data_IF_158264109150
#
_entry.id   IF_158264109150
#
_cell.length_a   1.000
_cell.length_b   1.000
_cell.length_c   1.000
_cell.angle_alpha   90.00
_cell.angle_beta   90.00
_cell.angle_gamma   90.00
#
_symmetry.space_group_name_H-M   'P 1'
#
loop_
_entity.id
_entity.type
_entity.pdbx_description
1 polymer ?
#
# COMPACT_ATOMS: atom_id res chain seq x y z
N UNK A 1 17.76 -2.41 -11.89
CA UNK A 1 17.32 -3.26 -12.24
C UNK A 1 17.24 -4.73 -11.90
N UNK A 2 15.89 -5.44 -11.44
CA UNK A 2 16.14 -6.55 -10.89
C UNK A 2 16.65 -8.29 -11.67
N UNK A 3 17.73 -8.61 -11.15
CA UNK A 3 17.96 -10.18 -12.17
C UNK A 3 16.69 -10.30 -12.42
N UNK A 4 15.50 -10.06 -12.00
CA UNK A 4 14.04 -10.81 -12.00
C UNK A 4 13.45 -10.07 -13.24
N UNK A 5 12.77 -10.92 -14.16
CA UNK A 5 11.87 -10.19 -15.44
C UNK A 5 10.74 -9.34 -14.81
N UNK A 6 10.22 -8.35 -15.46
CA UNK A 6 8.92 -7.43 -14.85
C UNK A 6 7.74 -8.25 -14.82
N UNK A 7 6.76 -7.56 -14.29
CA UNK A 7 5.39 -8.33 -14.69
C UNK A 7 5.09 -8.45 -16.09
N UNK A 8 5.09 -7.44 -16.92
CA UNK A 8 4.93 -7.80 -18.19
C UNK A 8 5.69 -8.84 -19.01
N UNK A 9 7.24 -8.50 -18.61
CA UNK A 9 7.95 -9.59 -19.38
C UNK A 9 7.58 -11.22 -19.45
N UNK A 10 7.71 -11.35 -17.70
CA UNK A 10 6.81 -12.66 -17.31
C UNK A 10 6.04 -12.94 -17.83
N UNK A 11 4.97 -12.22 -18.15
CA UNK A 11 3.51 -12.66 -18.51
C UNK A 11 3.73 -12.96 -20.13
N UNK A 12 4.39 -11.96 -20.57
CA UNK A 12 4.44 -12.25 -22.10
C UNK A 12 5.33 -13.74 -22.72
N UNK A 13 6.58 -14.06 -21.56
CA UNK A 13 7.31 -14.96 -21.66
C UNK A 13 6.72 -16.43 -21.70
N UNK A 14 5.60 -16.76 -20.68
CA UNK A 14 4.75 -17.65 -20.37
C UNK A 14 3.60 -17.70 -21.15
N UNK A 15 2.96 -16.46 -21.19
CA UNK A 15 1.68 -17.13 -22.80
C UNK A 15 2.52 -17.33 -23.43
N UNK A 16 3.24 -16.81 -24.02
CA UNK A 16 4.28 -17.51 -25.56
C UNK A 16 4.37 -18.82 -25.41
N UNK A 17 4.95 -19.34 -24.02
CA UNK A 17 5.56 -20.19 -24.28
C UNK A 17 7.06 -20.55 -24.05
N UNK A 18 7.80 -19.58 -23.79
CA UNK A 18 9.02 -18.74 -24.29
C UNK A 18 9.81 -19.62 -22.74
N UNK A 19 9.40 -19.16 -21.52
CA UNK A 19 9.25 -20.01 -20.21
C UNK A 19 7.97 -20.33 -19.55
N UNK A 20 7.94 -21.28 -19.03
CA UNK A 20 7.06 -21.92 -18.06
C UNK A 20 6.93 -21.19 -16.73
N UNK A 21 5.97 -20.90 -16.17
CA UNK A 21 5.67 -20.28 -15.23
C UNK A 21 6.33 -20.97 -13.75
N UNK A 22 6.51 -22.57 -13.62
CA UNK A 22 7.09 -22.93 -12.98
C UNK A 22 8.39 -22.84 -12.70
N UNK A 23 9.06 -22.35 -14.08
CA UNK A 23 10.68 -21.85 -13.84
C UNK A 23 11.09 -20.75 -13.27
N UNK A 24 10.04 -19.76 -13.72
CA UNK A 24 9.78 -18.43 -13.61
C UNK A 24 9.92 -18.23 -11.63
N UNK A 25 8.92 -19.18 -11.24
CA UNK A 25 8.66 -19.21 -9.86
C UNK A 25 9.85 -20.00 -8.85
N UNK A 26 10.37 -20.72 -9.60
CA UNK A 26 11.99 -21.53 -8.84
C UNK A 26 13.12 -20.39 -8.49
N UNK A 27 12.70 -19.52 -9.60
CA UNK A 27 14.01 -18.52 -9.51
C UNK A 27 13.70 -17.43 -8.17
N UNK A 28 12.41 -17.12 -8.47
CA UNK A 28 11.92 -16.18 -6.54
C UNK A 28 12.24 -17.15 -5.50
N UNK A 29 11.73 -18.53 -5.61
CA UNK A 29 11.81 -19.28 -4.49
C UNK A 29 13.61 -19.43 -4.14
N UNK A 30 14.34 -19.44 -5.31
CA UNK A 30 15.55 -19.70 -4.68
C UNK A 30 16.02 -18.35 -3.71
N UNK A 31 15.93 -17.24 -4.51
CA UNK A 31 15.88 -15.98 -4.08
C UNK A 31 15.56 -15.76 -2.33
N UNK A 32 14.34 -16.29 -2.26
CA UNK A 32 13.75 -16.45 -0.88
C UNK A 32 14.48 -17.22 0.31
N UNK A 33 14.64 -18.21 -0.42
CA UNK A 33 15.60 -19.79 0.77
C UNK A 33 16.67 -18.43 0.79
N UNK A 34 17.56 -18.25 0.32
CA UNK A 34 18.60 -17.06 0.51
C UNK A 34 18.91 -16.16 1.00
N UNK A 35 17.48 -15.22 1.22
CA UNK A 35 17.57 -13.95 1.63
C UNK A 35 16.44 -13.92 2.52
N UNK A 36 15.43 -14.98 2.84
CA UNK A 36 13.95 -14.19 3.33
C UNK A 36 14.46 -14.42 4.78
N UNK A 37 15.47 -15.33 5.42
CA UNK A 37 16.04 -15.02 6.68
C UNK A 37 16.39 -13.61 7.56
N UNK A 38 17.01 -12.72 6.06
CA UNK A 38 17.98 -11.34 6.72
C UNK A 38 16.84 -10.48 6.31
N UNK A 39 15.55 -10.42 5.84
CA UNK A 39 14.53 -9.88 5.11
C UNK A 39 13.73 -9.63 6.38
N UNK A 40 12.55 -10.69 6.34
CA UNK A 40 11.85 -11.23 6.96
C UNK A 40 10.68 -10.63 6.33
N UNK A 41 10.36 -10.83 4.65
CA UNK A 41 9.10 -9.74 4.48
C UNK A 41 7.63 -10.90 4.18
N UNK A 42 7.92 -12.01 4.61
CA UNK A 42 6.54 -12.94 4.47
C UNK A 42 6.54 -13.70 6.03
N UNK A 43 5.03 -13.28 6.41
CA UNK A 43 4.18 -14.26 7.32
C UNK A 43 4.38 -15.71 7.17
N UNK A 44 4.01 -16.33 5.83
CA UNK A 44 3.83 -16.97 5.53
C UNK A 44 4.56 -16.88 3.78
N UNK A 45 5.46 -18.02 3.60
CA UNK A 45 5.96 -18.34 1.98
C UNK A 45 4.95 -19.57 1.85
N UNK A 46 3.96 -19.50 0.51
CA UNK A 46 2.65 -21.03 0.43
C UNK A 46 3.73 -21.16 -1.10
N UNK A 47 4.70 -22.01 -0.71
CA UNK A 47 5.50 -22.95 -1.62
C UNK A 47 4.82 -23.43 -2.30
N UNK A 48 3.98 -24.92 -1.68
CA UNK A 48 3.80 -25.79 -2.32
C UNK A 48 2.39 -25.15 -3.16
N UNK A 49 1.33 -24.23 -2.70
CA UNK A 49 0.44 -24.20 -3.42
C UNK A 49 1.10 -22.83 -4.65
N UNK A 50 1.88 -22.46 -4.65
CA UNK A 50 2.58 -21.66 -5.29
C UNK A 50 2.99 -22.57 -6.57
N UNK A 51 3.63 -23.22 -6.18
CA UNK A 51 4.01 -24.72 -7.30
C UNK A 51 2.76 -25.11 -7.94
N UNK A 52 2.03 -25.59 -7.38
CA UNK A 52 0.83 -26.69 -7.84
C UNK A 52 0.14 -25.50 -9.05
N UNK A 53 -0.27 -23.82 -8.54
CA UNK A 53 -0.75 -22.89 -9.54
C UNK A 53 0.00 -22.53 -10.48
N UNK A 54 1.87 -22.38 -10.38
CA UNK A 54 2.33 -22.46 -11.72
C UNK A 54 1.93 -23.49 -12.62
N UNK A 55 2.07 -24.67 -12.44
CA UNK A 55 1.81 -25.96 -12.61
C UNK A 55 0.35 -26.12 -13.73
N UNK A 56 -0.64 -25.58 -12.96
CA UNK A 56 -1.75 -25.11 -13.47
C UNK A 56 -1.90 -24.39 -14.64
N UNK A 57 -0.88 -22.88 -14.75
CA UNK A 57 -0.57 -22.51 -16.00
C UNK A 57 0.42 -22.78 -16.72
N UNK A 58 1.22 -23.68 -16.64
CA UNK A 58 1.66 -23.87 -17.62
C UNK A 58 0.52 -25.24 -18.55
N UNK A 59 0.02 -25.96 -17.90
CA UNK A 59 -0.85 -27.16 -18.74
C UNK A 59 -1.42 -26.15 -19.46
N UNK A 60 -2.39 -24.89 -18.75
CA UNK A 60 -3.17 -24.04 -19.58
C UNK A 60 -2.60 -23.06 -21.06
N UNK A 61 -1.42 -23.08 -20.53
CA UNK A 61 -0.60 -22.47 -22.31
C UNK A 61 -0.31 -24.24 -22.74
N UNK A 62 -0.08 -24.95 -22.68
CA UNK A 62 0.33 -25.99 -23.38
C UNK A 62 -1.13 -26.44 -24.06
N UNK A 63 -2.38 -26.33 -23.40
CA UNK A 63 -3.26 -26.89 -24.04
C UNK A 63 -4.09 -25.84 -25.02
N UNK A 64 -3.17 -24.62 -25.28
CA UNK A 64 -3.95 -23.34 -25.87
C UNK A 64 -4.89 -22.35 -25.19
N UNK A 65 -5.13 -22.94 -24.09
CA UNK A 65 -6.15 -21.73 -23.60
C UNK A 65 -5.32 -20.51 -23.08
N UNK A 66 -6.37 -19.34 -23.09
CA UNK A 66 -5.81 -18.10 -22.63
C UNK A 66 -5.31 -18.40 -21.15
N UNK A 67 -4.12 -17.68 -20.91
CA UNK A 67 -3.52 -18.13 -19.14
C UNK A 67 -3.72 -16.48 -18.42
N UNK A 68 -4.46 -15.76 -19.36
CA UNK A 68 -4.81 -14.41 -18.18
C UNK A 68 -3.95 -13.08 -18.38
N UNK A 69 -3.81 -12.15 -18.13
CA UNK A 69 -3.14 -10.96 -18.41
C UNK A 69 -1.81 -11.17 -17.67
N UNK A 70 -1.84 -11.93 -15.81
CA UNK A 70 -0.33 -12.04 -15.21
C UNK A 70 -0.25 -13.62 -15.58
N UNK A 71 -0.46 -14.28 -16.45
CA UNK A 71 0.18 -15.82 -16.55
C UNK A 71 1.36 -15.90 -16.14
N UNK A 72 1.57 -16.92 -14.93
CA UNK A 72 2.32 -17.39 -14.56
C UNK A 72 3.33 -16.15 -13.28
N UNK A 73 2.95 -14.46 -13.31
CA UNK A 73 3.49 -13.46 -12.74
C UNK A 73 3.85 -13.86 -10.89
N UNK A 74 4.59 -13.95 -9.99
CA UNK A 74 4.73 -14.31 -9.00
C UNK A 74 4.38 -12.86 -8.45
N UNK A 75 3.36 -13.40 -7.35
CA UNK A 75 2.69 -11.74 -6.91
C UNK A 75 2.97 -12.25 -5.04
N UNK A 76 3.41 -11.32 -4.39
CA UNK A 76 3.09 -11.21 -2.97
C UNK A 76 1.61 -10.63 -2.63
N UNK A 77 0.92 -10.80 -1.13
CA UNK A 77 -0.13 -10.64 -1.05
C UNK A 77 -0.09 -10.11 0.53
N UNK A 78 -0.28 -8.91 0.70
CA UNK A 78 -0.38 -8.52 2.32
C UNK A 78 -1.17 -9.09 2.97
N UNK A 79 -0.78 -9.29 4.33
CA UNK A 79 -1.64 -10.61 5.29
C UNK A 79 -2.63 -9.72 5.87
N UNK A 80 -3.34 -8.88 5.50
CA UNK A 80 -4.41 -8.51 6.16
C UNK A 80 -5.36 -8.56 4.63
N UNK A 81 -5.06 -9.39 3.23
CA UNK A 81 -6.11 -9.59 2.68
C UNK A 81 -6.08 -11.15 2.69
N UNK A 82 -8.06 -11.31 2.80
CA UNK A 82 -8.16 -12.46 2.91
C UNK A 82 -8.01 -13.47 1.68
N UNK A 83 -7.43 -14.42 1.70
CA UNK A 83 -6.92 -15.79 0.94
C UNK A 83 -7.81 -17.28 1.60
N UNK A 84 -8.47 -17.69 1.22
CA UNK A 84 -9.28 -18.66 1.57
C UNK A 84 -8.30 -20.11 1.55
N UNK A 85 -8.49 -20.06 2.76
CA UNK A 85 -8.08 -21.79 3.26
C UNK A 85 -6.78 -21.21 3.50
N UNK A 86 -5.87 -20.17 3.64
CA UNK A 86 -4.42 -19.57 3.62
C UNK A 86 -4.61 -18.95 5.22
N UNK A 87 -3.49 -18.67 6.25
CA UNK A 87 -3.29 -18.28 7.60
C UNK A 87 -3.76 -16.81 6.90
N UNK A 88 -3.99 -15.52 7.21
CA UNK A 88 -4.17 -14.39 7.58
C UNK A 88 -4.58 -13.85 8.33
N UNK A 89 -3.16 -13.25 8.98
CA UNK A 89 -2.89 -12.90 10.44
C UNK A 89 -3.51 -11.63 10.65
N UNK A 90 -3.13 -10.93 9.84
CA UNK A 90 -2.56 -8.87 10.00
C UNK A 90 -1.15 -9.09 10.84
N UNK A 91 -0.19 -9.81 11.28
CA UNK A 91 0.49 -9.70 11.75
C UNK A 91 0.20 -9.91 13.03
N UNK A 92 -0.72 -10.04 13.23
CA UNK A 92 -1.39 -10.19 14.95
C UNK A 92 -1.46 -11.70 15.31
N UNK A 93 -1.00 -11.67 16.80
CA UNK A 93 -1.32 -12.85 17.41
C UNK A 93 -3.08 -13.45 17.80
N UNK A 94 -3.70 -12.39 17.25
CA UNK A 94 -5.45 -12.60 17.78
C UNK A 94 -6.01 -13.66 16.31
N UNK A 95 -5.54 -12.87 15.07
CA UNK A 95 -5.70 -13.55 14.19
C UNK A 95 -4.65 -15.28 13.81
N UNK A 96 -3.74 -15.85 14.79
CA UNK A 96 -2.78 -16.57 14.10
C UNK A 96 -3.41 -17.75 14.71
N UNK A 97 -3.02 -18.79 13.18
CA UNK A 97 -3.90 -19.88 13.02
C UNK A 97 -5.51 -19.35 11.98
N UNK A 98 -6.15 -18.48 11.77
CA UNK A 98 -7.08 -17.91 11.48
C UNK A 98 -7.28 -18.33 9.87
N UNK A 99 -8.02 -19.14 9.36
CA UNK A 99 -8.33 -19.60 7.61
C UNK A 99 -9.43 -19.29 7.51
N UNK A 100 -9.50 -17.81 6.89
CA UNK A 100 -10.67 -17.15 6.50
C UNK A 100 -11.20 -18.22 5.19
N UNK A 101 -12.78 -18.48 4.98
CA UNK A 101 -13.59 -19.16 5.04
C UNK A 101 -13.90 -18.17 3.40
N UNK A 102 -12.96 -17.36 2.66
CA UNK A 102 -13.06 -16.64 1.78
C UNK A 102 -12.34 -15.67 1.04
N UNK A 103 -12.27 -16.05 -0.09
CA UNK A 103 -11.27 -14.66 -1.25
C UNK A 103 -11.68 -13.66 -0.90
N UNK A 104 -10.34 -12.31 -1.15
CA UNK A 104 -10.75 -10.88 -0.86
C UNK A 104 -11.11 -10.76 -2.43
N UNK A 105 -11.65 -9.63 -2.77
CA UNK A 105 -12.03 -9.31 -4.33
C UNK A 105 -10.60 -9.22 -5.32
N UNK A 106 -9.40 -8.75 -4.52
CA UNK A 106 -8.58 -8.33 -5.49
C UNK A 106 -7.90 -9.69 -6.06
N UNK A 107 -7.90 -10.27 -4.60
CA UNK A 107 -6.89 -11.58 -4.82
C UNK A 107 -8.01 -12.96 -6.06
N UNK A 108 -9.23 -12.59 -5.63
CA UNK A 108 -9.75 -13.80 -6.66
C UNK A 108 -9.41 -12.84 -8.13
N UNK A 109 -9.89 -11.44 -8.61
CA UNK A 109 -8.87 -11.06 -9.70
C UNK A 109 -7.72 -11.22 -10.25
N UNK A 110 -6.54 -11.34 -9.45
CA UNK A 110 -5.30 -11.71 -9.79
C UNK A 110 -5.50 -12.95 -10.16
N UNK A 111 -5.92 -14.14 -9.41
CA UNK A 111 -5.96 -15.73 -9.56
C UNK A 111 -6.36 -15.50 -11.06
N UNK A 112 -7.67 -14.90 -11.04
CA UNK A 112 -8.73 -14.92 -12.62
C UNK A 112 -7.72 -15.13 -13.82
N UNK A 113 -6.37 -13.78 -13.44
CA UNK A 113 -5.67 -13.34 -14.48
C UNK A 113 -4.33 -14.12 -14.68
N UNK A 114 -4.50 -15.28 -13.79
CA UNK A 114 -3.35 -16.10 -13.93
C UNK A 114 -2.02 -15.89 -12.86
N UNK A 115 -2.10 -14.82 -12.30
CA UNK A 115 -1.31 -14.58 -11.01
C UNK A 115 -0.98 -15.77 -10.40
N UNK A 116 0.30 -15.89 -9.88
CA UNK A 116 1.25 -17.12 -8.89
C UNK A 116 0.96 -16.58 -7.35
N UNK A 117 0.57 -16.80 -6.20
CA UNK A 117 0.71 -16.70 -5.04
C UNK A 117 1.55 -17.07 -4.12
N UNK A 118 2.73 -16.41 -3.66
CA UNK A 118 4.08 -16.33 -3.55
C UNK A 118 3.60 -16.38 -1.89
N UNK A 119 3.42 -15.56 -1.39
CA UNK A 119 3.15 -15.57 0.18
C UNK A 119 2.66 -14.65 0.34
N UNK A 120 2.43 -14.77 2.31
CA UNK A 120 1.62 -13.42 2.99
C UNK A 120 2.80 -12.85 3.33
N UNK A 121 2.65 -10.91 3.03
CA UNK A 121 3.51 -10.63 3.24
C UNK A 121 3.65 -9.77 4.41
N UNK A 122 4.28 -9.64 5.80
CA UNK A 122 4.51 -8.97 6.79
C UNK A 122 4.42 -7.76 6.74
N UNK A 123 3.21 -7.18 8.00
CA UNK A 123 3.10 -5.73 8.04
C UNK A 123 3.05 -5.56 9.42
N UNK A 124 3.03 -4.00 9.39
CA UNK A 124 2.49 -3.21 10.87
C UNK A 124 1.25 -4.21 11.48
N UNK A 125 1.05 -4.59 13.30
CA UNK A 125 -0.21 -5.08 12.78
C UNK A 125 -1.32 -4.18 13.37
N UNK A 126 -2.40 -5.12 12.28
CA UNK A 126 -3.90 -4.54 11.79
C UNK A 126 -3.30 -3.31 11.12
N UNK A 127 -2.31 -3.33 10.04
CA UNK A 127 -1.62 -1.87 9.10
C UNK A 127 -1.44 -0.66 10.04
N UNK A 128 -1.20 -0.97 11.37
CA UNK A 128 -1.27 0.50 12.37
C UNK A 128 0.30 0.70 12.70
N UNK A 129 0.98 1.44 11.68
CA UNK A 129 2.29 1.76 11.72
C UNK A 129 2.61 1.95 10.53
N UNK A 130 3.97 2.74 10.36
CA UNK A 130 4.83 3.46 9.14
C UNK A 130 6.23 2.84 9.33
N UNK A 131 6.63 1.56 10.27
CA UNK A 131 7.88 0.88 9.98
C UNK A 131 7.78 -0.71 9.77
N UNK A 132 6.63 -1.39 9.92
CA UNK A 132 6.38 -2.61 10.36
C UNK A 132 7.46 -3.08 11.45
N UNK A 133 7.66 -2.39 12.27
CA UNK A 133 8.47 -2.94 13.90
C UNK A 133 7.14 -3.36 14.36
N UNK A 134 5.95 -2.95 14.12
CA UNK A 134 4.67 -3.50 15.62
C UNK A 134 4.26 -4.56 14.82
N UNK A 135 5.12 -5.16 14.02
CA UNK A 135 4.59 -7.22 13.50
C UNK A 135 4.60 -7.60 14.58
N UNK A 136 3.55 -8.70 15.34
CA UNK A 136 3.65 -9.57 16.21
C UNK A 136 4.58 -10.55 15.81
N UNK A 137 5.11 -10.77 14.30
CA UNK A 137 6.40 -11.93 14.54
C UNK A 137 7.60 -11.42 14.15
N UNK A 138 7.64 -10.26 13.99
CA UNK A 138 8.93 -9.26 14.20
C UNK A 138 8.79 -8.21 12.73
N UNK A 139 10.16 -7.51 13.00
CA UNK A 139 10.39 -6.65 12.01
C UNK A 139 10.47 -7.01 10.58
N UNK A 140 9.98 -6.52 9.62
CA UNK A 140 10.54 -6.76 8.23
C UNK A 140 11.54 -5.64 7.91
N UNK A 141 13.17 -6.11 7.67
CA UNK A 141 13.78 -5.40 7.51
C UNK A 141 14.37 -4.71 6.02
N UNK A 142 14.59 -3.48 5.58
CA UNK A 142 15.02 -2.89 4.46
C UNK A 142 15.88 -3.68 3.67
N UNK A 143 15.80 -4.48 2.30
CA UNK A 143 16.62 -4.88 1.73
C UNK A 143 17.77 -4.65 0.77
N UNK A 144 17.88 -2.51 0.59
CA UNK A 144 19.06 -2.24 0.12
C UNK A 144 19.86 -1.58 1.75
N UNK A 145 19.00 -1.68 2.78
CA UNK A 145 20.09 -1.77 4.44
C UNK A 145 19.18 -2.39 5.52
N UNK A 146 19.54 -3.81 5.88
CA UNK A 146 19.28 -4.64 6.84
C UNK A 146 19.58 -3.72 8.38
N UNK A 147 19.97 -2.32 8.41
CA UNK A 147 19.74 -1.69 9.42
C UNK A 147 18.09 -1.00 9.45
N UNK A 148 17.59 -0.70 8.40
CA UNK A 148 17.13 0.39 8.21
C UNK A 148 15.75 -0.25 8.41
N UNK A 149 14.57 0.41 8.08
CA UNK A 149 13.27 0.29 8.23
C UNK A 149 12.94 0.08 6.88
N UNK A 150 11.89 -0.75 6.48
CA UNK A 150 11.03 -0.81 4.85
C UNK A 150 10.43 0.30 4.63
N UNK A 151 9.66 0.66 5.75
CA UNK A 151 8.51 1.34 6.25
C UNK A 151 7.19 1.15 6.40
N UNK A 152 6.15 1.22 6.67
CA UNK A 152 4.74 0.75 7.24
C UNK A 152 3.56 1.59 6.97
N UNK A 153 2.27 0.33 6.95
CA UNK A 153 2.87 -0.86 7.04
C UNK A 153 2.48 -1.87 6.38
N UNK A 154 2.79 -1.69 4.92
CA UNK A 154 2.79 -2.61 4.18
C UNK A 154 4.52 -2.62 3.57
N UNK A 155 5.44 -2.85 4.62
CA UNK A 155 6.71 -2.75 4.48
C UNK A 155 6.97 -4.22 4.14
N UNK A 156 6.46 -5.40 4.44
CA UNK A 156 6.41 -6.93 3.46
C UNK A 156 6.35 -6.47 2.90
N UNK A 157 5.87 -6.06 1.91
CA UNK A 157 5.20 -5.77 0.19
C UNK A 157 5.64 -5.23 -0.37
N UNK A 158 6.42 -4.15 0.38
CA UNK A 158 7.24 -3.26 -0.18
C UNK A 158 8.93 -4.31 -0.46
N UNK A 159 9.63 -4.69 0.83
CA UNK A 159 10.58 -5.61 1.06
C UNK A 159 10.49 -7.06 -0.01
N UNK A 160 9.43 -7.60 -0.40
CA UNK A 160 9.58 -8.64 -1.00
C UNK A 160 9.70 -8.20 -2.33
N UNK A 161 8.91 -6.89 -3.12
CA UNK A 161 9.47 -6.81 -4.48
C UNK A 161 10.89 -6.32 -4.46
N UNK A 162 11.38 -5.43 -3.56
CA UNK A 162 12.56 -4.51 -3.58
C UNK A 162 13.72 -5.90 -3.47
N UNK A 163 13.40 -7.16 -2.51
CA UNK A 163 14.47 -7.96 -2.59
C UNK A 163 14.44 -9.20 -3.73
N UNK A 164 13.12 -9.13 -4.70
CA UNK A 164 13.34 -9.95 -5.97
C UNK A 164 12.59 -11.39 -5.36
N UNK A 165 11.68 -10.89 -3.91
CA UNK A 165 10.91 -12.28 -3.73
C UNK A 165 9.52 -12.46 -4.70
N UNK A 166 8.97 -11.16 -5.31
CA UNK A 166 8.23 -11.30 -5.98
C UNK A 166 8.19 -10.32 -7.32
N UNK A 167 7.79 -10.44 -8.35
CA UNK A 167 7.88 -9.69 -9.54
C UNK A 167 6.38 -8.61 -9.11
N UNK A 168 5.50 -8.85 -8.08
CA UNK A 168 4.73 -7.88 -7.88
C UNK A 168 4.25 -7.83 -6.12
N UNK A 169 3.62 -6.70 -5.64
CA UNK A 169 3.32 -7.72 -4.95
C UNK A 169 1.91 -6.18 -4.51
N UNK A 170 0.97 -6.67 -3.34
CA UNK A 170 -0.20 -5.91 -3.03
C UNK A 170 -0.31 -5.71 -1.55
N UNK A 171 0.13 -4.40 -1.48
CA UNK A 171 -0.22 -3.33 0.04
C UNK A 171 -1.90 -2.79 0.14
N UNK A 172 -1.74 -2.53 1.71
CA UNK A 172 -3.11 -1.49 1.86
C UNK A 172 -2.85 -0.13 2.09
N UNK A 173 -3.30 1.23 2.28
CA UNK A 173 -3.04 2.34 2.04
C UNK A 173 -4.01 2.86 2.93
N UNK A 174 -3.92 3.14 4.02
CA UNK A 174 -4.85 3.99 4.95
C UNK A 174 -4.37 5.33 4.82
N UNK A 175 -3.19 5.75 5.30
CA UNK A 175 -2.76 7.25 5.63
C UNK A 175 -1.05 6.80 5.20
N UNK A 176 -0.39 6.08 3.76
CA UNK A 176 0.26 6.32 3.33
C UNK A 176 1.04 5.08 3.31
N UNK A 177 0.42 3.67 3.69
CA UNK A 177 0.76 2.51 3.75
C UNK A 177 1.03 1.74 2.45
N UNK A 178 1.05 2.13 1.48
CA UNK A 178 1.68 1.68 0.27
C UNK A 178 2.61 2.92 -0.08
N UNK A 179 2.46 4.08 -0.25
CA UNK A 179 3.02 5.28 -0.73
C UNK A 179 4.57 5.45 -0.31
N UNK A 180 4.74 5.31 1.25
CA UNK A 180 5.86 5.51 2.14
C UNK A 180 7.17 4.10 1.65
N UNK A 181 6.73 2.96 1.96
CA UNK A 181 7.19 1.89 2.01
C UNK A 181 7.71 1.82 0.70
N UNK A 182 6.71 2.32 -0.20
CA UNK A 182 7.27 2.26 -1.70
C UNK A 182 8.44 2.91 -1.80
N UNK A 183 8.12 4.33 -1.43
CA UNK A 183 9.36 5.46 -1.18
C UNK A 183 10.71 4.59 -0.68
N UNK A 184 10.71 4.20 0.56
CA UNK A 184 11.40 3.85 1.29
C UNK A 184 12.68 2.89 0.94
N UNK A 185 11.98 1.83 -0.12
CA UNK A 185 12.32 0.67 -0.49
C UNK A 185 12.92 1.14 -2.18
N UNK A 186 12.58 2.34 -2.91
CA UNK A 186 12.73 2.67 -3.98
C UNK A 186 12.21 1.89 -4.95
N UNK A 187 10.25 1.78 -4.38
CA UNK A 187 9.54 1.31 -5.61
C UNK A 187 8.46 1.98 -6.28
N UNK A 188 8.00 1.93 -7.22
CA UNK A 188 6.26 2.13 -7.54
C UNK A 188 5.78 1.61 -6.89
N UNK A 189 4.56 2.38 -5.98
CA UNK A 189 3.40 1.98 -5.16
C UNK A 189 2.11 3.01 -5.33
N UNK A 190 1.48 2.24 -5.86
CA UNK A 190 0.09 3.07 -6.47
C UNK A 190 -1.15 2.74 -4.93
N UNK A 191 -1.43 3.95 -4.56
CA UNK A 191 -3.31 4.04 -3.96
C UNK A 191 -3.99 4.56 -4.58
N UNK A 192 -4.73 3.88 -5.54
CA UNK A 192 -5.36 4.40 -6.61
C UNK A 192 -7.10 5.01 -5.59
N UNK A 193 -7.86 5.64 -6.30
CA UNK A 193 -9.29 6.47 -6.18
C UNK A 193 -10.14 5.51 -4.94
N UNK A 194 -10.61 6.38 -3.68
CA UNK A 194 -11.09 5.15 -2.88
C UNK A 194 -12.64 4.85 -3.38
N UNK A 195 -12.23 3.59 -3.30
CA UNK A 195 -13.42 2.51 -4.35
C UNK A 195 -13.47 2.33 -5.85
N UNK A 196 -12.22 2.43 -6.24
CA UNK A 196 -11.85 1.69 -7.73
C UNK A 196 -11.43 0.86 -7.23
N UNK A 197 -10.98 -0.41 -5.98
CA UNK A 197 -10.67 -1.29 -5.85
C UNK A 197 -11.42 -1.70 -4.37
N UNK A 198 -12.34 -2.97 -4.78
CA UNK A 198 -12.98 -3.53 -3.65
C UNK A 198 -12.09 -3.70 -2.62
N UNK A 199 -12.56 -3.01 -1.54
CA UNK A 199 -12.38 -3.58 0.23
C UNK A 199 -13.23 -4.55 0.58
N UNK A 200 -13.75 -6.09 -0.40
CA UNK A 200 -14.42 -7.23 0.37
C UNK A 200 -13.16 -7.95 0.17
N UNK A 201 -13.32 -8.20 1.44
CA UNK A 201 -12.00 -9.10 1.76
C UNK A 201 -10.58 -8.93 2.36
N UNK A 202 -10.62 -7.51 2.47
CA UNK A 202 -9.35 -6.62 3.39
C UNK A 202 -9.64 -6.48 5.03
N UNK A 203 -8.92 -7.28 5.47
CA UNK A 203 -9.04 -6.57 7.23
C UNK A 203 -9.44 -5.22 6.91
N UNK A 204 -10.04 -4.43 8.06
CA UNK A 204 -10.10 -2.94 7.62
C UNK A 204 -9.33 -2.85 9.03
N UNK A 205 -8.99 -1.74 9.00
CA UNK A 205 -8.35 -0.51 9.85
C UNK A 205 -9.46 0.68 9.70
N UNK A 206 -9.42 1.32 8.81
CA UNK A 206 -10.43 2.76 9.05
C UNK A 206 -11.15 2.65 7.33
N UNK A 207 -12.12 2.27 7.57
CA UNK A 207 -13.17 2.16 6.16
C UNK A 207 -13.35 2.59 5.61
N UNK A 208 -13.45 4.22 5.44
CA UNK A 208 -13.37 5.29 4.78
C UNK A 208 -12.14 6.10 4.38
N UNK A 209 -11.17 5.04 4.51
CA UNK A 209 -9.33 5.65 4.21
C UNK A 209 -8.76 4.26 3.70
N UNK A 210 -9.48 3.05 3.69
CA UNK A 210 -8.43 2.19 3.27
C UNK A 210 -8.70 1.78 1.75
N UNK A 211 -7.38 1.63 1.33
CA UNK A 211 -7.65 1.09 -0.09
C UNK A 211 -6.26 0.19 -0.66
N UNK A 212 -6.66 -1.09 -1.05
CA UNK A 212 -6.13 -1.65 -1.36
C UNK A 212 -4.52 -1.53 -2.97
N UNK A 213 -4.09 -1.12 -3.41
CA UNK A 213 -3.56 -1.10 -4.47
C UNK A 213 -1.40 -1.54 -4.50
N UNK A 214 -1.02 -2.03 -5.64
CA UNK A 214 0.25 -2.51 -5.75
C UNK A 214 1.34 -1.82 -5.59
N UNK A 215 2.58 -2.66 -5.70
CA UNK A 215 3.98 -2.63 -5.55
C UNK A 215 4.75 -2.61 -6.62
N UNK A 216 5.55 -2.19 -7.54
CA UNK A 216 6.53 -2.69 -8.46
C UNK A 216 7.77 -2.61 -8.95
N UNK A 217 8.18 -2.60 -9.88
CA UNK A 217 9.76 -1.98 -10.14
C UNK A 217 9.52 -0.68 -11.07
N UNK A 218 8.28 -0.90 -12.02
CA UNK A 218 7.83 -0.22 -12.95
C UNK A 218 6.66 0.32 -12.88
N UNK A 219 6.51 1.38 -13.61
CA UNK A 219 5.38 2.53 -13.70
C UNK A 219 4.09 1.57 -14.69
N UNK A 220 4.79 0.90 -15.74
CA UNK A 220 4.00 -0.19 -16.23
C UNK A 220 3.33 -1.29 -15.66
N UNK A 221 4.53 -1.73 -14.95
CA UNK A 221 4.15 -2.88 -14.23
C UNK A 221 2.66 -2.49 -13.13
N UNK A 222 3.02 -1.23 -12.82
CA UNK A 222 1.72 -0.78 -11.42
C UNK A 222 0.42 -0.57 -12.33
N UNK A 223 0.63 0.17 -13.69
CA UNK A 223 -0.70 0.29 -14.62
C UNK A 223 -1.24 -1.42 -14.63
N UNK A 224 -0.80 -2.53 -15.36
CA UNK A 224 -1.46 -3.61 -15.51
C UNK A 224 -1.59 -4.03 -14.18
N UNK A 225 -1.14 -4.14 -12.59
CA UNK A 225 -2.07 -4.75 -11.93
C UNK A 225 -3.19 -4.02 -11.46
N UNK A 226 -2.94 -2.34 -11.32
CA UNK A 226 -3.56 -1.65 -10.99
C UNK A 226 -5.25 -1.70 -11.59
N UNK A 227 -5.13 -1.99 -13.15
CA UNK A 227 -6.55 -2.22 -13.69
C UNK A 227 -6.73 -3.78 -13.64
N UNK A 228 -6.00 -4.85 -13.26
CA UNK A 228 -6.75 -6.30 -12.82
C UNK A 228 -7.29 -6.50 -11.85
N UNK A 229 -7.15 -5.22 -10.73
CA UNK A 229 -7.79 -5.19 -9.24
C UNK A 229 -8.78 -4.65 -9.56
N UNK A 230 -8.94 -3.49 -9.95
CA UNK A 230 -9.94 -2.04 -10.14
C UNK A 230 -11.32 -2.92 -10.79
N UNK A 231 -12.27 -1.86 -10.59
CA UNK A 231 -13.51 -2.01 -11.19
C UNK A 231 -14.52 -2.51 -10.29
N UNK A 232 -15.71 -1.76 -10.54
CA UNK A 232 -17.02 -2.32 -9.07
C UNK A 232 -16.83 -3.51 -8.84
N UNK A 233 -17.69 -3.86 -7.74
CA UNK A 233 -17.60 -5.45 -6.79
C UNK A 233 -19.07 -5.13 -5.91
N UNK A 234 -19.96 -5.93 -6.49
CA UNK A 234 -21.34 -5.84 -5.73
C UNK A 234 -21.01 -6.28 -4.41
N UNK A 235 -20.03 -6.81 -3.69
CA UNK A 235 -19.79 -7.44 -2.28
C UNK A 235 -19.24 -6.41 -1.65
N UNK A 236 -18.86 -4.65 -2.10
CA UNK A 236 -18.40 -3.69 -1.59
C UNK A 236 -19.80 -2.61 -2.12
N UNK A 237 -20.59 -2.22 -0.93
CA UNK A 237 -21.33 -1.04 -1.51
C UNK A 237 -20.67 0.45 -1.57
N UNK A 238 -19.22 0.58 -1.71
CA UNK A 238 -18.16 1.74 -1.27
C UNK A 238 -17.71 1.81 -2.88
N UNK A 239 -17.55 0.45 -3.09
CA UNK A 239 -16.58 0.27 -5.19
C UNK A 239 -17.58 0.98 -6.07
N UNK A 240 -16.81 2.18 -6.36
CA UNK A 240 -17.31 2.94 -7.28
C UNK A 240 -18.52 1.41 -8.27
N UNK A 241 -19.41 2.28 -8.60
CA UNK A 241 -20.12 1.64 -10.67
C UNK A 241 -19.38 1.97 -11.63
N UNK A 242 -17.69 1.37 -11.75
CA UNK A 242 -17.36 1.76 -13.05
C UNK A 242 -16.52 0.96 -13.54
N UNK A 243 -15.95 0.38 -14.75
CA UNK A 243 -14.91 -0.36 -15.44
C UNK A 243 -13.58 -0.27 -14.42
N UNK A 244 -12.64 -0.60 -14.66
CA UNK A 244 -11.48 -0.49 -14.72
C UNK A 244 -10.95 0.38 -15.52
N UNK A 245 -9.88 1.53 -15.24
CA UNK A 245 -9.55 2.53 -16.23
C UNK A 245 -8.69 1.17 -17.30
N UNK A 246 -8.13 2.35 -18.25
CA UNK A 246 -7.07 2.06 -19.45
C UNK A 246 -6.11 2.84 -19.00
N UNK A 247 -5.29 2.55 -18.08
CA UNK A 247 -3.86 3.16 -17.52
C UNK A 247 -2.43 2.72 -18.71
N UNK A 248 -2.54 1.15 -18.81
CA UNK A 248 -1.59 0.49 -19.82
C UNK A 248 -1.38 1.69 -20.92
N UNK A 249 -2.20 2.24 -21.15
CA UNK A 249 -2.75 2.42 -22.75
C UNK A 249 -2.40 4.19 -23.05
N UNK A 250 -2.36 4.52 -21.67
CA UNK A 250 -2.17 6.11 -21.50
C UNK A 250 -0.51 6.15 -21.25
N UNK A 251 0.39 5.24 -20.98
CA UNK A 251 1.86 5.70 -20.26
C UNK A 251 2.69 6.66 -21.00
N UNK A 252 2.66 6.25 -22.69
CA UNK A 252 2.92 6.95 -23.57
C UNK A 252 2.83 8.20 -23.95
N UNK A 253 1.50 8.51 -23.82
CA UNK A 253 0.85 9.58 -23.86
C UNK A 253 1.86 11.31 -23.55
N UNK A 254 3.15 10.88 -22.76
CA UNK A 254 3.52 11.92 -22.37
C UNK A 254 2.76 13.47 -21.60
N UNK A 255 3.85 14.35 -21.10
CA UNK A 255 3.09 15.10 -20.54
C UNK A 255 3.03 16.88 -20.63
N UNK A 256 3.38 16.93 -21.95
CA UNK A 256 3.27 17.88 -22.63
C UNK A 256 1.70 18.81 -22.58
N UNK A 257 1.85 20.19 -22.14
CA UNK A 257 0.95 21.06 -21.99
C UNK A 257 -0.08 20.62 -20.70
N UNK A 258 0.53 19.90 -19.52
CA UNK A 258 -0.09 19.02 -18.25
C UNK A 258 0.55 20.37 -17.35
N UNK A 259 -0.28 20.89 -16.85
CA UNK A 259 0.03 21.71 -15.26
C UNK A 259 0.24 21.06 -14.32
N UNK A 260 1.14 20.91 -13.34
CA UNK A 260 1.60 20.40 -12.07
C UNK A 260 1.93 21.38 -11.07
N UNK A 261 0.84 21.12 -10.32
CA UNK A 261 0.66 21.92 -9.56
C UNK A 261 2.06 21.60 -8.13
N UNK A 262 2.87 22.77 -8.10
CA UNK A 262 3.58 22.93 -6.79
C UNK A 262 2.94 23.54 -5.71
N UNK A 263 3.17 22.85 -4.16
CA UNK A 263 2.19 23.18 -3.15
C UNK A 263 3.34 24.25 -2.12
N UNK A 264 3.10 25.33 -2.70
CA UNK A 264 3.44 26.94 -2.46
C UNK A 264 3.51 27.18 -0.72
N UNK A 265 2.43 26.17 -0.12
CA UNK A 265 2.23 26.40 1.21
C UNK A 265 2.79 25.08 1.74
N UNK A 266 3.31 23.95 1.24
CA UNK A 266 4.08 22.40 1.44
C UNK A 266 4.21 22.61 2.98
N UNK A 267 3.57 21.74 4.05
CA UNK A 267 3.92 21.45 5.17
C UNK A 267 5.96 21.03 5.37
N UNK A 268 6.14 22.43 6.20
CA UNK A 268 7.93 21.87 7.13
C UNK A 268 8.00 20.67 7.37
N UNK A 269 9.54 19.86 7.52
CA UNK A 269 9.64 18.72 7.73
C UNK A 269 10.10 17.67 6.90
N UNK A 270 10.24 18.07 5.41
CA UNK A 270 11.26 17.19 4.75
C UNK A 270 12.72 17.43 4.34
N UNK A 271 13.44 16.56 4.53
CA UNK A 271 14.93 16.72 4.41
C UNK A 271 15.67 17.59 3.09
N UNK A 272 16.45 18.14 3.08
CA UNK A 272 17.00 19.21 1.87
C UNK A 272 17.48 17.92 1.22
N UNK A 273 17.92 16.66 1.24
CA UNK A 273 17.91 15.87 0.16
C UNK A 273 16.70 15.25 -0.45
N UNK A 274 15.62 14.98 0.02
CA UNK A 274 14.20 15.26 -0.32
C UNK A 274 13.39 16.34 -0.98
N UNK A 275 13.95 17.55 -0.74
CA UNK A 275 13.16 18.47 -0.84
C UNK A 275 14.23 18.92 -2.51
N UNK A 276 15.60 18.46 -2.79
CA UNK A 276 16.26 18.64 -4.17
C UNK A 276 15.77 17.85 -4.98
N UNK A 277 15.01 16.13 -5.01
CA UNK A 277 14.81 15.47 -5.61
C UNK A 277 13.05 16.20 -6.03
N UNK A 278 12.40 16.43 -5.06
CA UNK A 278 11.30 16.80 -5.89
C UNK A 278 11.30 17.98 -6.32
N UNK A 279 12.52 18.82 -6.70
CA UNK A 279 12.64 20.41 -7.33
C UNK A 279 13.35 19.82 -8.76
N UNK A 280 14.09 18.42 -8.60
CA UNK A 280 14.89 17.76 -9.73
C UNK A 280 13.89 17.37 -10.69
N UNK A 281 12.62 16.81 -9.89
CA UNK A 281 11.34 15.83 -10.57
C UNK A 281 10.73 17.51 -11.36
N UNK A 282 10.39 18.26 -10.62
CA UNK A 282 10.01 19.40 -11.34
C UNK A 282 10.23 19.93 -12.35
N UNK A 283 11.65 19.87 -12.98
CA UNK A 283 12.51 20.39 -13.71
C UNK A 283 12.71 19.18 -15.06
N UNK A 284 12.53 18.22 -14.62
CA UNK A 284 12.38 16.78 -15.46
C UNK A 284 10.91 17.41 -16.53
N UNK A 285 9.82 17.08 -15.75
CA UNK A 285 8.66 17.66 -16.13
C UNK A 285 8.72 19.18 -16.78
N UNK A 286 8.69 19.82 -16.76
CA UNK A 286 9.02 21.11 -17.38
C UNK A 286 9.87 21.24 -18.64
N UNK A 287 10.79 20.51 -18.59
CA UNK A 287 11.56 19.67 -19.67
C UNK A 287 11.01 18.89 -20.72
N UNK A 288 10.22 17.74 -20.48
CA UNK A 288 9.35 17.21 -21.02
C UNK A 288 7.82 18.36 -21.45
N UNK A 289 7.90 19.09 -21.02
CA UNK A 289 7.07 20.16 -21.99
C UNK A 289 5.55 20.22 -20.94
N UNK A 290 5.59 19.98 -19.76
CA UNK A 290 4.63 20.11 -18.65
C UNK A 290 4.76 21.85 -18.20
N UNK A 291 3.85 22.57 -17.86
CA UNK A 291 3.86 24.03 -17.34
C UNK A 291 3.74 23.61 -15.64
N UNK A 292 5.08 24.61 -14.73
CA UNK A 292 4.61 24.24 -13.19
C UNK A 292 3.80 25.53 -12.78
N UNK A 293 2.80 25.00 -12.00
CA UNK A 293 1.95 26.63 -11.50
C UNK A 293 2.03 26.23 -9.76
N UNK A 294 1.88 27.47 -9.61
CA UNK A 294 1.62 27.14 -7.45
C UNK A 294 0.16 27.32 -7.23
N UNK A 295 -0.23 26.30 -6.46
CA UNK A 295 -0.90 26.04 -5.81
C UNK A 295 -1.25 25.99 -4.10
N UNK A 296 -2.22 25.75 -3.64
CA UNK A 296 -2.27 26.52 -1.87
C UNK A 296 -3.03 25.39 -1.60
N UNK A 297 -2.40 24.89 -0.30
CA UNK A 297 -3.45 24.07 0.25
C UNK A 297 -3.36 24.07 1.85
N UNK A 298 -3.82 25.32 2.46
CA UNK A 298 -3.65 25.84 3.90
C UNK A 298 -4.38 24.73 4.52
N UNK A 299 -4.96 23.71 4.62
CA UNK A 299 -5.61 22.65 5.38
C UNK A 299 -4.97 21.46 6.05
N UNK A 300 -3.41 21.41 5.09
CA UNK A 300 -2.77 20.49 5.35
C UNK A 300 -1.75 20.26 6.57
N UNK A 301 -1.33 21.28 7.29
CA UNK A 301 -1.31 21.14 8.45
C UNK A 301 -2.20 20.85 9.70
N UNK A 302 -3.46 20.37 9.45
CA UNK A 302 -4.68 19.72 10.03
C UNK A 302 -4.88 18.39 9.89
N UNK A 303 -4.02 17.70 8.25
CA UNK A 303 -4.30 16.38 7.78
C UNK A 303 -3.90 15.39 8.88
N UNK A 304 -2.56 15.45 9.72
CA UNK A 304 -2.18 14.65 10.86
C UNK A 304 -3.23 14.85 11.56
N UNK A 305 -3.58 15.54 12.16
CA UNK A 305 -4.68 15.37 13.40
C UNK A 305 -5.70 14.91 12.76
N UNK A 306 -6.19 15.21 12.21
CA UNK A 306 -7.61 14.21 11.29
C UNK A 306 -7.41 13.27 10.97
N UNK A 307 -6.52 12.88 10.85
CA UNK A 307 -6.41 11.68 10.44
C UNK A 307 -6.35 10.60 11.64
N UNK A 308 -5.57 11.08 12.71
CA UNK A 308 -5.14 10.40 14.04
C UNK A 308 -6.43 10.97 14.82
N UNK A 309 -7.69 10.68 14.65
CA UNK A 309 -8.75 10.70 15.16
C UNK A 309 -9.81 10.24 14.56
N UNK A 310 -9.97 10.20 12.88
CA UNK A 310 -10.68 9.46 12.43
C UNK A 310 -10.32 7.96 12.32
N UNK A 311 -9.07 7.40 11.41
CA UNK A 311 -8.61 6.57 11.64
C UNK A 311 -8.79 5.31 13.04
N UNK A 312 -7.87 6.20 14.10
CA UNK A 312 -8.59 5.08 15.26
C UNK A 312 -10.15 4.99 15.77
N UNK A 313 -10.65 6.14 15.58
CA UNK A 313 -12.73 6.04 15.82
C UNK A 313 -12.80 4.69 14.81
N UNK A 314 -12.61 4.52 13.52
CA UNK A 314 -13.04 3.92 13.28
C UNK A 314 -12.54 2.17 13.36
N UNK A 315 -11.07 2.73 13.46
CA UNK A 315 -10.36 1.14 14.39
C UNK A 315 -11.34 0.45 15.63
N UNK A 316 -11.13 1.51 15.96
CA UNK A 316 -12.02 0.80 17.68
C UNK A 316 -13.56 0.29 17.63
N UNK A 317 -14.39 0.35 16.48
CA UNK A 317 -15.67 -0.19 15.97
C UNK A 317 -14.75 -1.41 15.07
N UNK A 318 -14.28 -1.30 14.14
CA UNK A 318 -13.69 -2.60 13.19
C UNK A 318 -13.12 -3.61 13.48
N UNK A 319 -11.86 -3.67 14.99
CA UNK A 319 -11.73 -4.09 15.70
C UNK A 319 -12.78 -5.01 16.82
N UNK A 320 -13.72 -4.30 16.88
CA UNK A 320 -14.55 -5.09 17.93
C UNK A 320 -14.93 -6.04 17.93
N UNK A 321 -15.00 -6.67 16.45
CA UNK A 321 -15.48 -8.08 15.97
C UNK A 321 -14.64 -9.20 16.89
N UNK A 322 -13.16 -8.90 17.15
CA UNK A 322 -11.87 -9.57 17.40
C UNK A 322 -12.16 -9.93 18.89
N UNK A 323 -12.64 -11.29 19.66
CA UNK A 323 -13.31 -11.04 20.69
C UNK A 323 -13.51 -12.44 20.77
N UNK A 324 -12.90 -13.52 20.08
CA UNK A 324 -12.08 -14.93 20.11
C UNK A 324 -13.44 -15.79 20.54
N UNK A 325 -14.58 -15.43 19.66
CA UNK A 325 -15.88 -15.70 19.90
C UNK A 325 -16.23 -16.89 18.49
N UNK A 326 -16.09 -16.57 17.28
CA UNK A 326 -16.40 -16.85 16.42
C UNK A 326 -15.25 -17.35 15.36
N UNK A 327 -13.89 -16.65 16.06
CA UNK A 327 -12.81 -17.23 14.88
C UNK A 327 -11.57 -16.15 15.55
N UNK A 328 -10.45 -16.86 15.44
CA UNK A 328 -9.06 -16.53 16.21
C UNK A 328 -8.98 -16.69 17.54
N UNK A 329 -7.68 -16.11 18.19
CA UNK A 329 -7.18 -16.67 19.46
C UNK A 329 -8.53 -16.56 20.25
N UNK A 330 -8.55 -17.25 21.57
CA UNK A 330 -9.39 -17.25 22.82
C UNK A 330 -8.76 -17.38 24.41
N UNK A 331 -9.42 -16.62 25.29
CA UNK A 331 -8.50 -16.98 26.23
C UNK A 331 -9.54 -17.62 26.93
N UNK A 332 -9.70 -18.54 27.89
CA UNK A 332 -10.29 -19.12 28.60
C UNK A 332 -11.26 -18.51 29.80
N UNK A 333 -11.66 -18.18 30.15
CA UNK A 333 -12.14 -17.01 31.46
C UNK A 333 -13.70 -17.78 32.23
N UNK A 334 -13.91 -17.15 33.15
CA UNK A 334 -15.11 -17.70 34.44
C UNK A 334 -16.16 -17.03 33.77
N UNK A 335 -16.47 -16.01 32.92
CA UNK A 335 -17.21 -15.10 32.39
C UNK A 335 -16.85 -14.96 31.17
N UNK A 336 -18.11 -13.97 30.34
CA UNK A 336 -17.98 -13.59 29.27
C UNK A 336 -16.68 -11.76 28.73
N UNK A 337 -17.07 -10.99 29.74
CA UNK A 337 -16.41 -9.74 30.20
C UNK A 337 -15.12 -10.09 30.41
N UNK A 338 -14.58 -10.90 31.21
CA UNK A 338 -12.92 -12.02 31.45
C UNK A 338 -12.70 -12.19 30.28
N UNK A 339 -13.17 -13.10 29.22
CA UNK A 339 -12.84 -13.77 28.19
C UNK A 339 -12.63 -12.46 27.38
N UNK A 340 -13.41 -11.67 26.75
CA UNK A 340 -12.91 -10.98 25.73
C UNK A 340 -12.01 -9.85 26.50
N UNK A 341 -12.14 -9.43 27.47
CA UNK A 341 -11.04 -8.35 28.24
C UNK A 341 -9.69 -9.29 27.94
N UNK A 342 -9.26 -10.65 28.31
CA UNK A 342 -7.94 -11.20 28.39
C UNK A 342 -7.80 -11.95 27.01
N UNK A 343 -8.57 -11.85 26.25
CA UNK A 343 -8.29 -12.58 24.56
C UNK A 343 -8.18 -11.18 24.21
N UNK A 344 -8.54 -10.16 24.52
CA UNK A 344 -8.42 -8.61 23.31
C UNK A 344 -6.64 -8.42 24.10
N UNK A 345 -6.61 -8.46 25.12
CA UNK A 345 -5.53 -8.28 25.87
C UNK A 345 -3.96 -8.93 25.72
N UNK A 346 -4.32 -10.42 25.40
CA UNK A 346 -2.98 -10.96 24.90
C UNK A 346 -3.50 -10.97 23.79
N UNK A 347 -4.35 -10.69 23.16
CA UNK A 347 -4.23 -10.99 21.38
C UNK A 347 -3.84 -9.75 20.58
N UNK A 348 -3.86 -8.18 21.01
CA UNK A 348 -2.99 -7.54 20.16
C UNK A 348 -2.56 -6.67 20.72
N UNK A 349 -1.34 -6.17 20.35
CA UNK A 349 0.10 -5.49 20.45
C UNK A 349 -0.07 -4.18 21.11
N UNK A 350 0.75 -3.04 21.66
CA UNK A 350 0.47 -2.10 22.06
C UNK A 350 0.08 -0.60 21.28
N UNK A 351 0.41 -0.57 19.77
CA UNK A 351 -0.12 0.03 18.93
C UNK A 351 -1.29 0.08 18.88
N UNK A 352 -2.12 -1.01 18.64
CA UNK A 352 -3.16 -1.54 17.95
C UNK A 352 -4.27 -0.96 19.26
N UNK A 353 -3.34 -1.15 20.97
CA UNK A 353 -4.57 -1.06 21.69
C UNK A 353 -4.75 0.15 21.84
N UNK A 354 -3.61 0.78 21.69
CA UNK A 354 -3.17 2.73 22.46
C UNK A 354 -4.52 3.40 20.90
N UNK A 355 -4.19 2.56 19.91
CA UNK A 355 -5.15 3.47 18.45
C UNK A 355 -7.18 3.17 19.04
N UNK A 356 -7.33 1.42 19.49
CA UNK A 356 -8.47 1.52 19.86
C UNK A 356 -9.23 2.06 21.24
N UNK A 357 -8.19 2.47 22.25
CA UNK A 357 -8.93 3.33 23.35
C UNK A 357 -8.62 4.71 22.48
N UNK A 358 -7.92 5.36 22.18
CA UNK A 358 -8.48 6.49 21.40
C UNK A 358 -9.57 6.93 20.51
N UNK A 359 -9.55 5.96 19.69
CA UNK A 359 -10.77 5.88 19.06
C UNK A 359 -12.37 5.50 19.52
N UNK A 360 -12.04 4.81 20.92
CA UNK A 360 -13.21 4.47 21.51
C UNK A 360 -13.47 5.91 22.59
N UNK A 361 -12.70 7.16 22.82
CA UNK A 361 -12.34 7.77 23.72
C UNK A 361 -12.99 9.35 22.48
N UNK A 362 -12.81 8.89 21.69
CA UNK A 362 -13.06 9.83 20.24
C UNK A 362 -14.67 10.12 19.98
N UNK A 363 -15.11 8.82 20.25
CA UNK A 363 -16.57 8.33 20.14
C UNK A 363 -17.66 8.05 21.31
N UNK A 364 -16.87 8.59 22.11
CA UNK A 364 -17.63 8.59 23.65
C UNK A 364 -18.51 9.51 23.61
N UNK A 365 -19.91 9.70 24.31
CA UNK A 365 -20.74 10.62 24.64
C UNK A 365 -20.18 11.96 25.31
N UNK A 366 -20.29 13.24 24.49
CA UNK A 366 -19.70 14.40 25.17
C UNK A 366 -18.82 14.57 24.53
N UNK A 367 -18.06 13.18 23.76
CA UNK A 367 -16.31 13.66 23.07
C UNK A 367 -16.73 13.61 21.49
N UNK A 368 -17.36 12.97 21.11
CA UNK A 368 -18.20 12.79 19.31
C UNK A 368 -17.71 14.10 19.05
N UNK A 369 -19.05 15.50 19.25
CA UNK A 369 -18.99 16.44 18.98
C UNK A 369 -17.34 17.34 18.21
N UNK A 370 -17.06 17.22 19.34
CA UNK A 370 -15.45 17.79 20.26
C UNK A 370 -13.81 17.49 18.64
N UNK A 371 -14.34 16.03 19.19
CA UNK A 371 -13.01 15.02 18.11
C UNK A 371 -13.50 14.40 17.14
N UNK A 372 -14.30 13.26 16.78
CA UNK A 372 -14.63 13.02 15.52
C UNK A 372 -15.29 13.71 14.66
N UNK A 373 -16.28 13.84 15.12
CA UNK A 373 -17.56 15.24 14.58
C UNK A 373 -16.71 16.24 13.68
N UNK A 374 -15.38 16.95 14.39
CA UNK A 374 -14.73 17.91 14.19
C UNK A 374 -13.64 17.64 13.09
N UNK A 375 -13.45 16.43 13.43
CA UNK A 375 -12.05 15.82 12.74
C UNK A 375 -12.57 15.39 10.90
N UNK A 376 -14.06 14.86 11.23
CA UNK A 376 -14.81 15.17 9.95
C UNK A 376 -14.62 16.43 9.10
N UNK A 377 -15.26 17.80 10.05
CA UNK A 377 -15.24 18.67 9.30
C UNK A 377 -14.36 19.25 9.00
N UNK A 378 -12.77 19.36 9.53
CA UNK A 378 -11.25 19.20 9.19
C UNK A 378 -11.12 18.56 7.69
N UNK A 379 -11.71 17.35 7.61
CA UNK A 379 -11.62 16.34 6.43
C UNK A 379 -11.86 16.83 5.03
N UNK A 380 -13.27 17.77 5.48
CA UNK A 380 -13.86 18.36 3.93
C UNK A 380 -13.18 19.80 3.72
N UNK A 381 -12.48 20.07 4.54
CA UNK A 381 -12.03 21.58 4.43
C UNK A 381 -10.54 20.88 3.37
N UNK A 382 -9.81 19.77 4.21
CA UNK A 382 -8.83 19.30 2.99
C UNK A 382 -9.51 19.12 1.48
N UNK A 383 -10.54 18.24 1.43
CA UNK A 383 -11.22 17.98 0.14
C UNK A 383 -11.39 19.65 -1.13
N UNK A 384 -11.99 20.29 0.18
CA UNK A 384 -12.47 21.60 -0.67
C UNK A 384 -10.66 22.25 -1.07
N UNK A 385 -9.82 22.56 -0.18
CA UNK A 385 -8.23 22.54 -0.62
C UNK A 385 -8.18 21.94 -2.03
N UNK A 386 -8.11 20.61 -2.18
CA UNK A 386 -8.20 20.12 -3.43
C UNK A 386 -8.53 20.30 -4.61
N UNK A 387 -9.75 20.40 -4.07
CA UNK A 387 -11.13 20.98 -5.68
C UNK A 387 -10.16 22.28 -5.49
N UNK A 388 -9.84 23.11 -4.77
CA UNK A 388 -9.67 24.36 -5.50
C UNK A 388 -8.22 24.04 -6.16
N UNK A 389 -7.24 23.74 -5.96
CA UNK A 389 -6.05 22.52 -6.01
C UNK A 389 -6.20 22.42 -7.51
N UNK A 390 -7.00 21.70 -7.61
CA UNK A 390 -7.38 21.14 -9.22
C UNK A 390 -7.86 21.52 -10.34
N UNK A 391 -8.56 22.82 -10.06
CA UNK A 391 -8.90 23.87 -10.94
C UNK A 391 -7.78 24.30 -11.77
N UNK A 392 -6.62 24.47 -10.71
CA UNK A 392 -5.60 24.88 -11.68
C UNK A 392 -4.39 23.94 -12.21
N UNK A 393 -4.14 22.78 -11.54
CA UNK A 393 -3.15 22.14 -11.91
C UNK A 393 -3.89 20.63 -12.25
N UNK A 394 -3.72 19.96 -12.59
CA UNK A 394 -3.90 18.61 -13.61
C UNK A 394 -3.21 17.71 -12.10
N UNK A 395 -2.36 17.73 -11.94
CA UNK A 395 -1.65 16.66 -10.74
C UNK A 395 -0.83 17.46 -10.04
N UNK A 396 -0.75 17.24 -8.67
CA UNK A 396 0.07 18.04 -7.94
C UNK A 396 1.31 16.48 -7.26
N UNK A 397 2.25 17.66 -7.09
CA UNK A 397 3.50 16.59 -6.77
C UNK A 397 4.07 17.10 -5.49
N UNK A 398 4.47 16.28 -4.89
CA UNK A 398 4.50 16.27 -3.08
C UNK A 398 6.10 15.41 -2.85
N UNK A 399 6.86 15.00 -1.84
CA UNK A 399 7.51 14.66 -0.99
C UNK A 399 6.94 13.10 -1.05
N UNK A 400 7.15 11.88 -1.44
CA UNK A 400 6.32 10.70 -0.67
C UNK A 400 6.30 10.63 1.05
N UNK A 401 7.92 10.93 1.60
CA UNK A 401 8.13 10.90 2.69
C UNK A 401 9.04 11.75 3.21
N UNK A 402 8.95 12.51 4.44
CA UNK A 402 9.91 13.25 4.73
C UNK A 402 11.64 13.12 4.48
N UNK A 403 11.68 11.95 5.00
CA UNK A 403 13.14 11.51 5.10
C UNK A 403 13.69 10.11 4.16
N UNK A 404 14.42 10.01 3.92
CA UNK A 404 14.78 8.46 3.48
C UNK A 404 14.49 7.39 4.49
N UNK A 405 14.79 6.24 3.82
CA UNK A 405 14.56 4.92 5.14
C UNK A 405 15.12 5.37 6.46
N UNK A 406 14.70 4.83 7.36
CA UNK A 406 15.57 5.38 8.85
C UNK A 406 15.68 3.81 9.44
N UNK A 407 16.93 4.22 10.53
CA UNK A 407 17.58 2.91 11.17
C UNK A 407 16.67 2.67 11.83
N UNK A 408 16.37 1.59 12.30
CA UNK A 408 15.68 0.91 13.65
C UNK A 408 15.57 1.26 14.94
N UNK A 409 14.73 1.60 15.70
CA UNK A 409 14.69 2.45 16.89
C UNK A 409 14.90 3.93 16.68
N UNK A 410 15.03 4.59 15.59
CA UNK A 410 15.44 6.01 15.59
C UNK A 410 14.74 6.74 15.99
N UNK A 411 12.81 6.12 16.13
CA UNK A 411 11.73 6.81 16.04
C UNK A 411 10.83 6.10 17.09
N UNK A 412 10.92 5.14 18.34
CA UNK A 412 10.56 4.24 18.63
C UNK A 412 10.14 4.77 19.69
N UNK A 413 10.95 5.62 20.26
CA UNK A 413 10.33 6.68 21.69
C UNK A 413 9.74 7.56 21.68
N UNK A 414 9.04 8.35 20.70
CA UNK A 414 8.26 9.25 20.33
C UNK A 414 6.76 8.89 19.33
N UNK A 415 6.11 8.46 19.67
CA UNK A 415 4.75 8.03 18.71
C UNK A 415 4.57 9.00 17.68
N UNK A 416 4.85 10.19 17.87
CA UNK A 416 4.56 11.81 17.27
C UNK A 416 5.37 11.57 16.10
N UNK A 417 6.92 11.70 16.56
CA UNK A 417 7.86 11.48 15.29
C UNK A 417 7.93 10.32 14.47
N UNK A 418 7.34 9.34 14.70
CA UNK A 418 6.84 8.06 13.55
C UNK A 418 5.44 8.68 12.95
N UNK A 419 4.47 9.43 13.61
CA UNK A 419 3.61 9.89 12.64
C UNK A 419 3.58 10.83 12.08
N UNK A 420 4.99 11.81 11.75
CA UNK A 420 4.79 12.77 11.09
C UNK A 420 5.48 11.97 10.00
N UNK A 421 6.30 10.51 9.88
CA UNK A 421 6.26 9.95 8.45
C UNK A 421 5.32 10.07 7.56
N UNK A 422 3.97 10.48 7.62
CA UNK A 422 2.79 10.10 6.97
C UNK A 422 2.27 11.29 6.52
N UNK A 423 3.46 12.54 6.73
CA UNK A 423 2.74 14.01 6.66
C UNK A 423 2.44 14.20 5.63
N UNK A 424 2.60 13.92 4.55
CA UNK A 424 2.72 13.97 2.74
C UNK A 424 1.83 13.11 2.28
N UNK A 425 1.31 11.78 2.83
CA UNK A 425 0.43 10.89 2.18
C UNK A 425 -0.85 11.15 2.62
N UNK A 426 -1.05 11.17 4.19
CA UNK A 426 -2.29 11.07 4.60
C UNK A 426 -3.37 12.41 4.17
N UNK A 427 -3.19 13.39 3.38
CA UNK A 427 -4.20 14.39 3.01
C UNK A 427 -4.87 13.66 1.77
N UNK A 428 -4.35 12.93 0.86
CA UNK A 428 -4.81 11.91 0.00
C UNK A 428 -5.88 11.28 0.30
N UNK A 429 -5.85 10.55 1.50
CA UNK A 429 -6.51 9.26 1.98
C UNK A 429 -7.58 10.46 2.53
N UNK A 430 -7.36 11.20 3.23
CA UNK A 430 -8.61 11.88 3.55
C UNK A 430 -9.73 12.37 2.52
N UNK A 431 -9.03 12.58 1.27
CA UNK A 431 -9.82 13.45 0.59
C UNK A 431 -10.28 12.34 -0.55
N UNK A 432 -9.71 10.80 -0.44
CA UNK A 432 -10.02 9.73 -1.64
C UNK A 432 -9.27 9.72 -2.90
N UNK A 433 -8.51 11.04 -2.74
CA UNK A 433 -7.95 10.69 -4.42
C UNK A 433 -6.56 10.04 -4.82
N UNK A 434 -6.58 9.73 -5.49
CA UNK A 434 -5.25 8.53 -6.14
C UNK A 434 -4.10 8.82 -5.73
N UNK A 435 -2.83 8.40 -5.42
CA UNK A 435 -1.91 8.97 -5.36
C UNK A 435 -0.65 7.84 -5.49
N UNK A 436 0.17 8.26 -6.45
CA UNK A 436 1.74 7.02 -6.67
C UNK A 436 2.82 7.45 -6.14
N UNK A 437 3.68 7.04 -5.47
CA UNK A 437 5.12 6.99 -5.03
C UNK A 437 6.09 6.26 -6.58
N UNK A 438 6.57 7.37 -6.70
CA UNK A 438 7.63 6.99 -7.79
C UNK A 438 8.76 7.08 -7.69
N UNK A 439 9.61 6.36 -7.52
CA UNK A 439 11.28 6.73 -7.18
C UNK A 439 11.99 7.44 -8.24
N UNK A 440 12.66 8.65 -7.17
CA UNK A 440 13.63 9.69 -8.46
C UNK A 440 14.61 10.16 -7.69
N UNK A 441 16.07 9.02 -7.71
CA UNK A 441 16.76 9.28 -7.42
C UNK A 441 17.57 9.13 -5.72
N UNK A 442 18.57 9.10 -5.48
CA UNK A 442 18.47 8.85 -3.98
C UNK A 442 18.97 10.22 -3.20
N UNK A 443 18.87 9.80 -2.27
CA UNK A 443 19.08 11.54 -0.65
C UNK A 443 20.37 10.35 -0.23
N UNK A 444 20.18 11.08 0.95
CA UNK A 444 21.28 10.53 2.39
C UNK A 444 21.60 9.09 2.73
N UNK A 445 22.99 8.65 2.38
CA UNK A 445 23.57 7.14 2.48
C UNK A 445 22.97 6.41 1.44
N UNK A 446 22.75 6.91 0.14
CA UNK A 446 22.45 6.26 -1.45
C UNK A 446 20.81 5.69 -1.39
N UNK A 447 19.93 6.06 -0.20
CA UNK A 447 18.59 5.76 -0.24
C UNK A 447 18.06 6.11 -1.17
N UNK A 448 16.83 5.56 -1.21
CA UNK A 448 16.04 5.80 -2.24
C UNK A 448 15.09 7.12 -1.70
N UNK A 449 14.63 7.83 -2.88
CA UNK A 449 13.71 9.22 -2.36
C UNK A 449 12.66 8.93 -3.08
N UNK A 450 11.41 8.76 -2.86
CA UNK A 450 10.05 8.98 -3.97
C UNK A 450 9.30 10.21 -3.80
N UNK A 451 9.28 10.23 -4.92
CA UNK A 451 8.05 11.47 -5.15
C UNK A 451 6.98 11.10 -5.44
N UNK A 452 5.57 12.01 -5.27
CA UNK A 452 4.62 11.70 -4.82
C UNK A 452 3.44 12.17 -5.97
N UNK A 453 2.67 11.29 -6.59
CA UNK A 453 1.95 12.12 -7.61
C UNK A 453 0.77 12.03 -7.47
N UNK A 454 -0.41 13.41 -7.12
CA UNK A 454 -1.30 13.30 -6.83
C UNK A 454 -2.28 13.61 -7.67
N UNK A 455 -3.69 13.29 -8.12
CA UNK A 455 -4.53 13.43 -8.91
C UNK A 455 -5.67 13.87 -8.18
N UNK A 456 -6.66 14.20 -9.04
CA UNK A 456 -8.44 14.22 -8.70
C UNK A 456 -9.37 12.68 -8.44
N UNK A 457 -9.70 12.64 -7.75
CA UNK A 457 -10.58 11.59 -8.14
C UNK A 457 -10.88 10.89 -9.55
N UNK A 458 -10.78 9.48 -9.98
CA UNK A 458 -10.14 8.86 -10.94
C UNK A 458 -9.51 9.25 -12.10
N UNK A 459 -8.61 10.31 -11.71
CA UNK A 459 -8.03 10.63 -12.40
C UNK A 459 -6.41 9.87 -12.33
N UNK A 460 -6.54 8.71 -12.09
CA UNK A 460 -5.77 7.62 -12.42
C UNK A 460 -4.90 7.65 -13.68
N UNK A 461 -5.68 7.76 -14.56
CA UNK A 461 -4.89 7.76 -16.21
C UNK A 461 -4.07 8.72 -16.33
N UNK A 462 -4.00 10.47 -15.48
CA UNK A 462 -3.11 11.43 -15.73
C UNK A 462 -2.23 11.02 -14.93
N UNK A 463 -2.39 10.88 -13.83
CA UNK A 463 -1.62 10.39 -12.70
C UNK A 463 -0.53 9.32 -13.31
N UNK A 464 -0.73 8.30 -14.00
CA UNK A 464 0.16 7.28 -14.84
C UNK A 464 0.75 8.03 -15.85
N UNK A 465 0.53 8.81 -16.68
CA UNK A 465 1.32 9.21 -17.65
C UNK A 465 2.50 10.68 -17.01
N UNK A 466 2.10 10.98 -15.85
CA UNK A 466 3.11 11.74 -15.44
C UNK A 466 4.19 10.84 -14.20
N UNK A 467 3.25 9.60 -13.91
CA UNK A 467 4.42 8.81 -13.10
C UNK A 467 5.26 8.42 -14.20
N UNK A 468 4.96 7.53 -15.60
CA UNK A 468 5.62 7.20 -16.72
C UNK A 468 6.84 8.37 -17.02
N UNK A 469 6.21 9.56 -17.09
CA UNK A 469 7.40 10.53 -17.69
C UNK A 469 8.31 10.66 -16.49
N UNK A 470 8.07 10.78 -15.02
CA UNK A 470 9.18 10.59 -14.04
C UNK A 470 10.19 9.76 -14.15
N UNK A 471 9.57 8.50 -14.46
CA UNK A 471 10.27 7.19 -14.61
C UNK A 471 11.55 7.58 -16.04
N UNK A 472 11.02 7.67 -16.94
CA UNK A 472 11.61 7.65 -18.33
C UNK A 472 13.06 8.87 -17.89
N UNK A 473 12.93 10.04 -16.69
CA UNK A 473 13.96 11.20 -16.49
C UNK A 473 15.23 10.46 -15.92
N UNK A 474 14.71 9.11 -15.22
CA UNK A 474 15.70 9.32 -14.13
C UNK A 474 16.83 7.72 -15.04
#
# INVERSE_FOLDING_TARGET
>A
MSDFGTVASIAADVASGRASARAILEQHLVRIDTREGEVHAFNLVMRERALESAAEIDDRVKRGDNPGRLAGVPVALKDNMCTRGVDTTCSSRILEGWKPPYDATAVKKLAAEGAVFIGKTNLDEFAMGSSTENSAFGPTRNPLDTSRVPGGSSGGSAAAVAAGFAAGSLGSDTGGSIRQPAALCGLVGVKPTYGLVSRYGLVAFASSLDQIGPFTHTVEDAAILTEVIAGHDPMDSTSIPQPAPDLVGVLGAGVKGLRIGRVADLPKGADPDVLARLDAAFDALAQAGASIVDVRLPSLSFALTAYYLIAPAEASSNLARYDGVRYGKRVAAGDINTMYADTRESGFGDEVKRRIMLGTYALSAGYYDAYYGKALKVRRLIADDFARAYADADVILTPTSPSVAFRFGSKTDDPLAMYLCDIFTIPTNLAGHPAMSVPFGTGQDGMPVGVQVLAPTLGESTMFRVAAELERAV
#
